data_IF_707734526237
#
_entry.id   IF_707734526237
#
_cell.length_a   1.000
_cell.length_b   1.000
_cell.length_c   1.000
_cell.angle_alpha   90.00
_cell.angle_beta   90.00
_cell.angle_gamma   90.00
#
_symmetry.space_group_name_H-M   'P 1'
#
loop_
_entity.id
_entity.type
_entity.pdbx_description
1 polymer ?
#
# COMPACT_ATOMS: atom_id res chain seq x y z
N UNK A 1 -10.58 -46.52 24.71
CA UNK A 1 -11.51 -45.71 23.57
C UNK A 1 -12.30 -44.48 24.04
N UNK A 2 -12.26 -44.13 25.29
CA UNK A 2 -12.96 -42.49 25.49
C UNK A 2 -11.76 -41.66 25.31
N UNK A 3 -10.21 -41.93 26.29
CA UNK A 3 -9.07 -41.40 25.78
C UNK A 3 -9.06 -41.36 24.44
N UNK A 4 -8.60 -41.90 23.76
CA UNK A 4 -8.17 -42.05 22.63
C UNK A 4 -9.57 -41.12 21.84
N UNK A 5 -10.26 -40.86 21.76
CA UNK A 5 -11.32 -40.11 21.27
C UNK A 5 -11.47 -38.57 21.79
N UNK A 6 -11.01 -38.10 22.78
CA UNK A 6 -10.44 -36.85 23.38
C UNK A 6 -9.55 -36.49 22.81
N UNK A 7 -8.07 -37.51 22.66
CA UNK A 7 -7.11 -36.81 21.99
C UNK A 7 -7.45 -36.61 20.43
N UNK A 8 -8.19 -37.11 19.70
CA UNK A 8 -8.28 -37.14 18.44
C UNK A 8 -9.08 -35.86 18.14
N UNK A 9 -10.09 -35.53 19.42
CA UNK A 9 -10.75 -34.08 19.17
C UNK A 9 -9.69 -33.11 19.15
N UNK A 10 -8.94 -33.00 19.86
CA UNK A 10 -7.90 -32.19 21.07
C UNK A 10 -6.61 -31.78 19.88
N UNK A 11 -6.80 -32.87 19.08
CA UNK A 11 -6.04 -32.47 17.40
C UNK A 11 -6.68 -31.70 16.31
N UNK A 12 -8.23 -31.87 16.75
CA UNK A 12 -8.88 -31.61 15.33
C UNK A 12 -8.74 -29.90 15.46
N UNK A 13 -9.05 -29.87 17.05
CA UNK A 13 -9.20 -28.38 16.78
C UNK A 13 -7.99 -27.41 17.17
N UNK A 14 -6.84 -27.95 17.18
CA UNK A 14 -5.39 -27.72 16.57
C UNK A 14 -5.14 -26.92 15.55
N UNK A 15 -6.04 -27.61 13.79
CA UNK A 15 -6.01 -27.59 12.73
C UNK A 15 -6.90 -26.19 12.60
N UNK A 16 -7.80 -26.04 13.15
CA UNK A 16 -8.89 -24.72 13.08
C UNK A 16 -8.32 -23.54 13.31
N UNK A 17 -7.03 -23.64 14.14
CA UNK A 17 -6.78 -22.05 14.10
C UNK A 17 -5.51 -21.62 13.62
N UNK A 18 -5.67 -22.38 12.58
CA UNK A 18 -4.77 -21.49 10.98
C UNK A 18 -5.50 -21.27 10.29
N UNK A 19 -6.64 -20.20 10.97
CA UNK A 19 -7.05 -19.21 10.19
C UNK A 19 -5.95 -18.27 9.53
N UNK A 20 -5.85 -18.46 8.55
CA UNK A 20 -4.74 -17.43 8.30
C UNK A 20 -5.69 -16.41 7.49
N UNK A 21 -4.93 -15.16 8.48
CA UNK A 21 -5.33 -13.71 8.17
C UNK A 21 -4.60 -13.53 6.80
N UNK A 22 -5.86 -13.13 5.88
CA UNK A 22 -5.47 -12.69 4.76
C UNK A 22 -4.37 -11.59 4.13
N UNK A 23 -3.57 -11.33 3.48
CA UNK A 23 -2.58 -10.68 3.06
C UNK A 23 -3.60 -9.26 2.54
N UNK A 24 -4.01 -8.12 3.84
CA UNK A 24 -4.44 -6.76 2.99
C UNK A 24 -3.43 -6.66 1.77
N UNK A 25 -4.37 -6.61 1.00
CA UNK A 25 -4.20 -5.90 0.01
C UNK A 25 -4.44 -4.28 -0.10
N UNK A 26 -3.03 -3.65 -0.75
CA UNK A 26 -3.40 -2.21 -1.13
C UNK A 26 -4.40 -1.94 -2.44
N UNK A 27 -5.37 -0.67 -2.34
CA UNK A 27 -6.28 -0.98 -2.90
C UNK A 27 -6.23 1.12 -3.36
N UNK A 28 -5.85 0.76 -4.60
CA UNK A 28 -5.99 2.14 -5.22
C UNK A 28 -7.09 2.71 -6.35
N UNK A 29 -7.65 4.17 -6.75
CA UNK A 29 -8.49 3.98 -7.31
C UNK A 29 -8.77 3.27 -8.82
N UNK A 30 -10.04 2.88 -9.12
CA UNK A 30 -9.72 2.93 -10.82
C UNK A 30 -9.20 3.33 -11.77
N UNK A 31 -8.62 2.94 -12.73
CA UNK A 31 -7.42 3.83 -13.02
C UNK A 31 -8.34 4.43 -14.07
N UNK A 32 -8.75 4.00 -14.73
CA UNK A 32 -10.32 5.10 -15.65
C UNK A 32 -10.64 5.86 -14.60
N UNK A 33 -10.77 6.11 -13.84
CA UNK A 33 -10.98 7.25 -12.95
C UNK A 33 -9.71 8.59 -12.17
N UNK A 34 -8.82 7.78 -12.79
CA UNK A 34 -7.76 8.65 -12.58
C UNK A 34 -7.27 9.71 -14.03
N UNK A 35 -7.15 10.62 -13.54
CA UNK A 35 -6.89 11.76 -14.41
C UNK A 35 -5.24 11.64 -14.71
N UNK A 36 -4.80 11.53 -13.22
CA UNK A 36 -3.29 12.63 -12.82
C UNK A 36 -3.37 11.88 -12.33
N UNK A 37 -1.63 11.70 -12.59
CA UNK A 37 -0.79 11.29 -10.75
C UNK A 37 0.39 12.04 -10.51
N UNK A 38 0.30 12.85 -9.53
CA UNK A 38 1.50 13.64 -9.10
C UNK A 38 2.31 13.10 -7.83
N UNK A 39 3.79 13.13 -8.20
CA UNK A 39 4.74 12.89 -7.16
C UNK A 39 5.22 14.12 -6.50
N UNK A 40 5.36 14.13 -5.76
CA UNK A 40 5.89 15.55 -4.77
C UNK A 40 6.74 15.35 -3.42
N UNK A 41 8.01 15.99 -3.41
CA UNK A 41 8.14 15.79 -1.95
C UNK A 41 7.57 16.38 -1.02
N UNK A 42 8.14 16.11 0.28
CA UNK A 42 7.13 16.30 1.81
C UNK A 42 7.31 18.17 1.92
N UNK A 43 8.47 18.77 1.16
CA UNK A 43 9.08 20.16 0.80
C UNK A 43 7.74 21.18 -0.24
N UNK A 44 6.88 20.26 -1.32
CA UNK A 44 6.74 20.20 -1.83
C UNK A 44 6.86 20.44 -3.25
N UNK A 45 8.08 20.40 -3.41
CA UNK A 45 8.70 20.04 -4.88
C UNK A 45 8.41 18.82 -5.70
N UNK A 46 7.76 19.21 -6.50
CA UNK A 46 6.93 18.20 -7.55
C UNK A 46 8.02 17.27 -8.58
N UNK A 47 7.84 16.33 -8.33
CA UNK A 47 9.36 15.55 -9.40
C UNK A 47 8.69 15.13 -10.37
N UNK A 48 7.22 14.02 -10.62
CA UNK A 48 6.89 13.57 -11.62
C UNK A 48 4.98 13.68 -11.91
N UNK A 49 5.07 13.87 -12.51
CA UNK A 49 3.39 14.17 -13.04
C UNK A 49 3.27 13.05 -14.35
N UNK A 50 2.24 12.38 -14.41
CA UNK A 50 1.46 11.36 -15.21
C UNK A 50 -0.04 11.44 -15.68
N UNK A 51 -0.25 11.90 -17.19
CA UNK A 51 -1.60 12.18 -17.36
C UNK A 51 -1.69 11.32 -18.41
N UNK A 52 -1.06 10.50 -18.84
CA UNK A 52 -1.33 9.61 -19.89
C UNK A 52 -1.72 8.54 -19.55
N UNK A 53 -3.27 7.50 -20.04
CA UNK A 53 -4.03 6.80 -19.34
C UNK A 53 -2.83 5.19 -19.39
N UNK A 54 -2.14 5.12 -20.59
CA UNK A 54 -1.12 4.21 -20.56
C UNK A 54 -0.48 4.06 -19.22
N UNK A 55 0.06 5.07 -19.61
CA UNK A 55 1.39 4.96 -18.02
C UNK A 55 1.00 4.99 -16.92
N UNK A 56 -0.34 5.73 -16.76
CA UNK A 56 -1.41 5.45 -15.10
C UNK A 56 -1.72 4.04 -14.89
N UNK A 57 -1.78 3.63 -16.02
CA UNK A 57 -2.56 2.06 -15.76
C UNK A 57 -1.09 1.32 -15.41
N UNK A 58 -0.34 1.13 -16.37
CA UNK A 58 1.01 0.98 -16.23
C UNK A 58 1.53 0.94 -14.76
N UNK A 59 2.20 2.04 -14.22
CA UNK A 59 2.09 2.67 -12.83
C UNK A 59 1.14 1.73 -11.96
N UNK A 60 -0.21 1.99 -11.87
CA UNK A 60 -1.18 1.36 -11.08
C UNK A 60 -0.48 -0.09 -10.95
N UNK A 61 -1.06 -0.65 -11.85
CA UNK A 61 -0.37 -2.00 -11.94
C UNK A 61 0.93 -3.18 -11.38
N UNK A 62 1.69 -1.91 -12.16
CA UNK A 62 3.49 -2.21 -11.42
C UNK A 62 2.72 -2.26 -9.68
N UNK A 63 2.50 -1.57 -9.20
CA UNK A 63 2.45 -0.81 -7.44
C UNK A 63 1.61 -1.81 -7.00
N UNK A 64 0.81 -2.70 -7.41
CA UNK A 64 -0.28 -3.55 -7.00
C UNK A 64 0.30 -4.94 -7.09
N UNK A 65 1.44 -5.48 -8.21
CA UNK A 65 2.13 -6.53 -8.30
C UNK A 65 3.49 -6.53 -7.16
N UNK A 66 3.87 -5.03 -7.15
CA UNK A 66 4.96 -4.96 -6.07
C UNK A 66 4.72 -4.05 -4.56
N UNK A 67 3.97 -4.54 -3.97
CA UNK A 67 3.03 -4.47 -2.49
C UNK A 67 2.96 -5.39 -1.88
N UNK A 68 3.60 -5.35 -0.61
CA UNK A 68 3.25 -6.30 0.20
C UNK A 68 2.53 -6.20 2.02
N UNK A 69 1.52 -6.57 2.36
CA UNK A 69 1.04 -5.66 3.56
C UNK A 69 2.47 -5.96 4.19
N UNK A 70 2.50 -4.96 5.29
CA UNK A 70 3.51 -5.33 6.28
C UNK A 70 2.98 -5.37 7.75
N UNK A 71 1.82 -5.86 7.68
CA UNK A 71 1.02 -6.13 9.16
C UNK A 71 0.85 -4.88 9.83
N UNK A 72 1.32 -3.80 9.62
CA UNK A 72 1.18 -2.30 10.74
C UNK A 72 -0.32 -1.43 9.96
N UNK A 73 -0.53 -0.94 11.01
CA UNK A 73 -1.86 0.00 10.70
C UNK A 73 -1.15 1.62 10.61
N UNK A 74 -1.57 2.18 9.34
CA UNK A 74 -1.82 3.75 9.72
C UNK A 74 -2.45 3.84 10.45
N UNK A 75 -2.01 5.19 11.41
CA UNK A 75 -3.11 5.82 12.49
C UNK A 75 -3.19 7.30 12.35
N UNK A 76 -2.39 7.73 11.24
CA UNK A 76 -1.89 9.18 11.40
C UNK A 76 -2.18 9.79 9.99
N UNK A 77 -2.42 11.10 9.67
CA UNK A 77 -2.69 11.59 8.35
C UNK A 77 -1.61 11.78 7.42
N UNK A 78 0.02 11.55 7.91
CA UNK A 78 0.81 11.90 7.60
C UNK A 78 1.82 10.29 8.27
N UNK A 79 2.94 10.05 8.11
CA UNK A 79 4.12 9.44 7.74
C UNK A 79 4.51 9.92 9.60
N UNK A 80 4.70 9.14 10.28
CA UNK A 80 5.16 9.93 11.93
C UNK A 80 7.03 9.15 12.20
N UNK A 81 7.59 9.97 12.45
CA UNK A 81 8.97 9.61 13.04
C UNK A 81 10.00 9.26 11.66
N UNK A 82 9.49 10.14 10.23
CA UNK A 82 10.04 10.29 9.24
C UNK A 82 10.56 11.14 8.61
N UNK A 83 12.03 11.79 8.61
CA UNK A 83 11.92 13.04 8.21
C UNK A 83 12.26 13.44 6.51
N UNK A 84 12.18 12.21 5.68
CA UNK A 84 11.82 12.35 4.52
C UNK A 84 10.45 11.57 3.61
N UNK A 85 9.33 11.78 3.08
CA UNK A 85 8.68 11.32 2.33
C UNK A 85 8.14 11.72 1.32
N UNK A 86 7.53 11.33 0.32
CA UNK A 86 7.24 11.56 -0.61
C UNK A 86 5.51 11.55 -0.61
N UNK A 87 4.90 12.29 -1.04
CA UNK A 87 3.65 12.21 -1.75
C UNK A 87 3.02 12.01 -2.53
N UNK A 88 2.45 10.61 -3.18
CA UNK A 88 1.67 10.12 -4.17
C UNK A 88 -0.13 10.10 -4.27
N UNK A 89 -0.25 11.13 -5.16
CA UNK A 89 -1.36 11.90 -5.77
C UNK A 89 -2.08 11.93 -6.80
N UNK A 90 -3.43 10.67 -6.31
CA UNK A 90 -4.30 10.36 -7.55
C UNK A 90 -4.74 11.62 -7.40
N UNK A 91 -5.00 12.64 -8.74
CA UNK A 91 -6.43 13.07 -9.18
C UNK A 91 -7.47 12.33 -10.02
N UNK A 92 -8.82 12.65 -8.93
CA UNK A 92 -9.64 11.71 -9.56
C UNK A 92 -10.81 12.53 -10.80
N UNK A 93 -10.97 11.66 -12.14
CA UNK A 93 -11.53 12.86 -13.39
C UNK A 93 -13.14 13.29 -12.99
N UNK A 94 -13.74 12.32 -12.10
CA UNK A 94 -15.12 12.50 -11.60
C UNK A 94 -15.07 14.18 -10.90
N UNK A 95 -14.81 14.17 -10.19
CA UNK A 95 -14.91 15.54 -9.09
C UNK A 95 -12.96 16.03 -9.26
N UNK A 96 -13.39 17.47 -9.93
CA UNK A 96 -11.85 18.11 -10.07
C UNK A 96 -10.90 18.14 -8.28
N UNK A 97 -11.85 18.31 -7.21
CA UNK A 97 -11.09 18.58 -6.20
C UNK A 97 -10.88 17.21 -4.93
N UNK A 98 -11.54 15.84 -6.03
CA UNK A 98 -11.34 14.93 -5.54
C UNK A 98 -9.79 14.07 -5.71
N UNK A 99 -9.05 14.05 -4.53
CA UNK A 99 -7.62 13.35 -4.92
C UNK A 99 -7.54 12.58 -3.31
N UNK A 100 -6.92 11.35 -3.98
CA UNK A 100 -6.30 10.18 -3.20
C UNK A 100 -5.21 10.06 -3.00
N UNK A 101 -4.14 10.34 -1.74
CA UNK A 101 -3.06 10.18 -0.98
C UNK A 101 -2.82 9.01 -0.48
N UNK A 102 -1.50 8.64 -1.16
CA UNK A 102 -0.48 7.53 -0.34
C UNK A 102 0.79 8.53 -0.09
N UNK A 103 1.20 7.84 0.73
CA UNK A 103 2.99 8.54 1.24
C UNK A 103 3.98 7.37 0.71
N UNK A 104 5.32 7.54 0.14
CA UNK A 104 6.48 6.82 -0.12
C UNK A 104 7.56 6.90 0.87
N UNK A 105 7.98 6.34 1.34
CA UNK A 105 9.30 6.76 2.05
C UNK A 105 9.96 5.65 3.06
N UNK A 106 11.16 5.74 2.89
CA UNK A 106 12.27 4.77 3.45
C UNK A 106 12.49 4.80 4.93
N UNK A 107 12.71 3.67 5.47
CA UNK A 107 13.03 3.09 6.82
C UNK A 107 14.02 1.73 7.10
N UNK A 108 15.08 2.48 6.84
CA UNK A 108 16.41 1.85 6.79
C UNK A 108 16.56 1.04 5.60
N UNK A 109 16.57 0.08 5.63
CA UNK A 109 16.40 -0.61 4.07
C UNK A 109 15.29 -0.85 3.57
N UNK A 110 14.31 -0.83 4.09
CA UNK A 110 12.93 -1.21 3.78
C UNK A 110 12.19 0.03 3.36
N UNK A 111 11.37 0.05 2.13
CA UNK A 111 10.80 1.03 1.31
C UNK A 111 9.02 0.66 1.73
N UNK A 112 8.74 1.94 1.78
CA UNK A 112 6.89 1.73 2.57
C UNK A 112 6.48 2.60 1.34
N UNK A 113 4.95 2.16 1.67
CA UNK A 113 3.83 2.83 0.91
C UNK A 113 2.64 2.84 1.87
N UNK A 114 2.07 4.07 2.11
CA UNK A 114 0.90 4.20 3.35
C UNK A 114 -0.27 4.46 3.28
N UNK A 115 -1.31 4.03 3.15
CA UNK A 115 -2.36 4.89 2.99
C UNK A 115 -3.00 5.27 4.10
N UNK A 116 -3.08 6.45 4.37
CA UNK A 116 -3.94 7.61 5.93
C UNK A 116 -4.87 6.75 6.40
N UNK A 117 -4.64 5.54 7.86
CA UNK A 117 -5.88 5.44 8.34
C UNK A 117 -6.62 4.00 7.50
N UNK A 118 -5.46 3.57 7.21
CA UNK A 118 -5.62 2.42 5.85
C UNK A 118 -4.57 1.15 6.57
N UNK A 119 -3.86 1.52 5.95
CA UNK A 119 -2.59 0.73 6.17
C UNK A 119 -1.28 0.89 5.44
N UNK A 120 0.27 0.16 6.14
CA UNK A 120 0.68 0.09 5.37
C UNK A 120 1.40 -1.02 4.73
N UNK A 121 2.36 -1.16 3.79
CA UNK A 121 3.08 -2.07 2.81
C UNK A 121 4.16 -1.58 2.23
N UNK A 122 4.74 -2.89 2.26
CA UNK A 122 6.33 -2.81 1.75
C UNK A 122 6.07 -2.47 0.14
N UNK A 123 6.97 -1.54 -0.43
CA UNK A 123 7.01 -1.81 -1.61
C UNK A 123 8.56 -2.02 -2.06
N UNK A 124 8.74 -2.58 -3.62
CA UNK A 124 9.96 -3.03 -3.83
C UNK A 124 10.90 -1.55 -4.04
N UNK A 125 12.31 -1.91 -3.90
CA UNK A 125 12.52 -0.63 -3.89
C UNK A 125 13.03 -0.36 -5.34
N UNK A 126 13.35 -1.23 -6.40
CA UNK A 126 12.92 -0.57 -7.83
C UNK A 126 11.71 0.01 -8.33
N UNK A 127 10.71 -0.21 -7.39
CA UNK A 127 9.61 0.79 -7.90
C UNK A 127 9.71 2.09 -7.22
N UNK A 128 10.35 2.09 -6.02
CA UNK A 128 10.29 3.37 -5.19
C UNK A 128 11.57 4.20 -5.46
N UNK A 129 12.92 3.33 -6.23
CA UNK A 129 13.57 4.62 -6.99
C UNK A 129 12.93 4.87 -8.22
N UNK A 130 12.16 3.77 -8.66
CA UNK A 130 11.78 4.52 -10.00
C UNK A 130 10.84 6.06 -9.98
N UNK A 131 9.87 5.56 -8.78
CA UNK A 131 8.98 6.95 -8.27
C UNK A 131 9.62 8.04 -7.85
N UNK A 132 10.93 8.05 -7.23
CA UNK A 132 11.52 9.26 -6.32
C UNK A 132 12.87 9.78 -6.69
N UNK A 133 13.42 9.14 -7.80
CA UNK A 133 14.44 9.70 -7.88
C UNK A 133 14.26 9.86 -9.73
#
# INVERSE_FOLDING_TARGET
MKKTIALLLSLLCFFLLSACAEDKKISFPPTENISQIEITESQGKSLKRLTQADKISALVENMKENTKDSGRESVNDQPTNIETYYILEFHLSKSADSTKKFYLYKDKDTCYIEEPYTGIWTLKNEIYDELCH
#
